data_IF_888008529696
#
_entry.id   IF_888008529696
#
_cell.length_a   1.000
_cell.length_b   1.000
_cell.length_c   1.000
_cell.angle_alpha   90.00
_cell.angle_beta   90.00
_cell.angle_gamma   90.00
#
_symmetry.space_group_name_H-M   'P 1'
#
loop_
_entity.id
_entity.type
_entity.pdbx_description
1 polymer ?
#
# COMPACT_ATOMS: atom_id res chain seq x y z
N UNK A 1 2.74 27.53 1.06
CA UNK A 1 1.51 25.99 -0.19
C UNK A 1 1.57 25.67 0.81
N UNK A 2 0.71 24.74 0.24
CA UNK A 2 -0.38 24.06 1.11
C UNK A 2 0.29 22.49 1.30
N UNK A 3 0.75 22.23 2.30
CA UNK A 3 1.32 20.70 2.65
C UNK A 3 1.13 19.59 1.82
N UNK A 4 1.67 19.24 1.19
CA UNK A 4 1.06 17.93 0.03
C UNK A 4 0.30 16.75 0.59
N UNK A 5 0.69 16.22 1.92
CA UNK A 5 -0.10 15.80 2.54
C UNK A 5 -1.67 16.35 2.66
N UNK A 6 -2.02 17.91 2.97
CA UNK A 6 -3.20 18.23 3.22
C UNK A 6 -3.77 18.51 1.80
N UNK A 7 -3.02 18.85 0.99
CA UNK A 7 -3.36 18.66 -0.19
C UNK A 7 -4.24 17.38 -0.92
N UNK A 8 -3.44 16.09 -0.81
CA UNK A 8 -4.06 15.06 -1.50
C UNK A 8 -5.29 14.94 -0.51
N UNK A 9 -5.26 15.17 0.94
CA UNK A 9 -6.22 14.45 1.87
C UNK A 9 -7.49 15.36 1.29
N UNK A 10 -7.86 17.04 1.45
CA UNK A 10 -8.61 18.28 0.37
C UNK A 10 -9.28 17.54 -0.46
N UNK A 11 -8.00 17.19 -1.83
CA UNK A 11 -8.54 16.65 -2.83
C UNK A 11 -9.44 15.11 -2.72
N UNK A 12 -9.51 14.27 -2.57
CA UNK A 12 -9.83 13.27 -1.69
C UNK A 12 -11.37 13.32 -1.54
N UNK A 13 -10.90 14.28 -0.10
CA UNK A 13 -12.51 14.57 0.30
C UNK A 13 -13.59 15.36 -0.05
N UNK A 14 -12.31 16.01 -1.19
CA UNK A 14 -13.71 17.11 -2.37
C UNK A 14 -13.86 16.29 -3.59
N UNK A 15 -13.70 15.06 -3.48
CA UNK A 15 -13.58 14.17 -4.61
C UNK A 15 -13.15 14.66 -6.05
N UNK A 16 -12.02 15.82 -5.44
CA UNK A 16 -11.35 16.05 -7.04
C UNK A 16 -10.31 14.75 -7.18
N UNK A 17 -9.61 13.96 -6.32
CA UNK A 17 -8.95 12.75 -6.44
C UNK A 17 -10.24 11.33 -6.18
N UNK A 18 -10.96 11.01 -7.09
CA UNK A 18 -11.50 9.39 -6.74
C UNK A 18 -11.20 8.41 -6.33
N UNK A 19 -11.27 8.45 -4.71
CA UNK A 19 -10.88 7.33 -4.09
C UNK A 19 -12.12 6.29 -3.59
N UNK A 20 -11.85 5.16 -3.04
CA UNK A 20 -12.53 4.15 -2.08
C UNK A 20 -12.58 4.58 -0.72
N UNK A 21 -13.73 4.68 -0.22
CA UNK A 21 -14.53 4.57 1.29
C UNK A 21 -13.16 4.57 2.09
N UNK A 22 -12.00 3.97 1.89
CA UNK A 22 -11.35 3.27 3.42
C UNK A 22 -10.17 4.18 2.94
N UNK A 23 -9.77 5.01 1.51
CA UNK A 23 -9.21 6.16 1.55
C UNK A 23 -9.80 7.58 1.85
N UNK A 24 -10.98 7.58 1.75
CA UNK A 24 -11.50 8.78 2.74
C UNK A 24 -11.60 8.35 4.17
N UNK A 25 -11.36 7.40 4.46
CA UNK A 25 -11.38 7.42 6.13
C UNK A 25 -10.16 7.70 6.87
N UNK A 26 -9.17 7.35 5.63
CA UNK A 26 -8.14 7.81 6.03
C UNK A 26 -7.56 9.03 5.77
N UNK A 27 -7.77 10.09 5.13
CA UNK A 27 -7.99 11.20 4.52
C UNK A 27 -8.78 12.33 6.23
N UNK A 28 -9.93 11.87 6.27
CA UNK A 28 -10.72 12.26 7.07
C UNK A 28 -9.99 11.87 8.77
N UNK A 29 -9.16 10.68 9.27
CA UNK A 29 -8.85 11.01 9.93
C UNK A 29 -7.69 11.48 10.21
N UNK A 30 -6.50 11.47 9.29
CA UNK A 30 -5.89 12.75 9.42
C UNK A 30 -6.05 14.34 9.62
N UNK A 31 -7.50 14.63 9.37
CA UNK A 31 -7.73 16.43 9.44
C UNK A 31 -8.65 16.02 10.70
N UNK A 32 -9.36 15.03 11.50
CA UNK A 32 -9.24 15.09 12.87
C UNK A 32 -8.39 14.83 13.61
N UNK A 33 -7.28 13.82 13.20
CA UNK A 33 -5.93 14.28 14.03
C UNK A 33 -5.22 15.74 14.02
N UNK A 34 -5.05 16.51 12.96
CA UNK A 34 -5.19 17.94 12.95
C UNK A 34 -5.66 18.25 13.87
N UNK A 35 -6.92 18.18 14.52
CA UNK A 35 -8.15 18.83 14.76
C UNK A 35 -7.41 19.14 16.69
N UNK A 36 -7.15 17.33 16.78
CA UNK A 36 -7.84 17.28 18.13
C UNK A 36 -6.57 16.06 18.18
N UNK A 37 -5.52 15.91 17.70
CA UNK A 37 -4.64 14.68 18.33
C UNK A 37 -3.47 15.31 19.06
N UNK A 38 -2.98 17.27 19.54
CA UNK A 38 -2.77 17.54 20.36
C UNK A 38 -3.37 16.82 22.02
N UNK A 39 -4.49 16.95 22.19
CA UNK A 39 -5.03 16.07 23.44
C UNK A 39 -4.60 14.79 23.62
N UNK A 40 -4.06 14.09 22.61
CA UNK A 40 -3.25 13.14 23.42
C UNK A 40 -1.51 13.07 23.24
N UNK A 41 -0.92 14.00 23.12
CA UNK A 41 0.12 14.65 22.66
C UNK A 41 0.75 14.41 21.45
N UNK A 42 -0.01 14.12 20.45
CA UNK A 42 0.26 14.30 19.67
C UNK A 42 0.64 15.30 18.43
N UNK A 43 1.26 15.72 17.67
CA UNK A 43 1.69 16.90 16.78
C UNK A 43 1.95 16.52 15.24
N UNK A 44 1.30 17.25 14.41
CA UNK A 44 2.05 17.53 12.95
C UNK A 44 3.45 18.04 12.46
N UNK A 45 4.55 17.72 12.47
CA UNK A 45 5.74 17.99 11.80
C UNK A 45 5.93 18.36 10.38
N UNK A 46 5.63 19.41 10.05
CA UNK A 46 5.29 19.50 8.69
C UNK A 46 6.74 19.84 8.04
N UNK A 47 7.62 20.23 9.00
CA UNK A 47 9.22 20.03 8.39
C UNK A 47 10.25 18.92 8.55
N UNK A 48 9.26 17.48 9.24
CA UNK A 48 9.97 16.18 9.63
C UNK A 48 9.19 15.78 8.45
N UNK A 49 8.23 15.96 7.57
CA UNK A 49 7.55 15.23 6.99
C UNK A 49 8.26 15.73 5.05
N UNK A 50 8.37 17.21 5.01
CA UNK A 50 8.81 17.72 4.18
C UNK A 50 10.27 17.23 4.23
N UNK A 51 11.27 17.17 5.14
CA UNK A 51 11.87 16.53 4.89
C UNK A 51 12.57 15.19 4.35
N UNK A 52 11.35 14.09 4.95
CA UNK A 52 11.20 12.63 4.26
C UNK A 52 11.01 12.36 3.14
N UNK A 53 10.18 13.53 2.67
CA UNK A 53 9.47 13.73 1.23
C UNK A 53 10.60 14.23 0.52
N UNK A 54 11.47 15.13 0.60
CA UNK A 54 12.74 16.23 0.08
C UNK A 54 14.12 14.44 -0.49
N UNK A 55 13.82 13.33 0.74
CA UNK A 55 14.83 12.75 0.47
C UNK A 55 14.83 11.49 -0.23
N UNK A 56 13.00 11.27 -0.86
CA UNK A 56 13.15 10.61 -2.18
C UNK A 56 13.72 11.22 -3.67
N UNK A 57 13.69 12.50 -3.67
CA UNK A 57 14.11 13.46 -5.11
C UNK A 57 15.70 13.17 -5.36
N UNK A 58 16.39 12.98 -3.85
CA UNK A 58 17.83 12.44 -3.65
C UNK A 58 18.07 10.98 -4.37
N UNK A 59 17.24 10.18 -4.05
CA UNK A 59 17.10 8.51 -4.74
C UNK A 59 17.23 8.84 -6.06
N UNK A 60 17.61 7.98 -7.00
CA UNK A 60 17.49 6.88 -8.35
C UNK A 60 17.07 5.77 -8.64
N UNK A 61 16.04 6.04 -9.75
CA UNK A 61 15.65 5.32 -10.20
C UNK A 61 16.30 4.55 -11.08
N UNK A 62 16.18 3.21 -11.08
CA UNK A 62 17.28 2.11 -12.30
C UNK A 62 16.44 1.38 -12.84
N UNK A 63 15.29 0.57 -12.76
CA UNK A 63 14.35 0.04 -13.47
C UNK A 63 13.71 0.75 -14.76
N UNK A 64 13.77 0.60 -15.46
CA UNK A 64 12.53 0.81 -16.83
C UNK A 64 13.40 2.22 -17.73
N UNK A 65 12.91 1.61 -19.09
CA UNK A 65 13.67 3.04 -20.29
C UNK A 65 13.70 4.09 -20.23
N UNK A 66 12.45 4.02 -19.16
CA UNK A 66 12.33 5.97 -19.55
C UNK A 66 12.67 6.39 -18.65
N UNK A 67 13.06 5.70 -16.98
CA UNK A 67 13.04 6.05 -15.46
C UNK A 67 14.49 5.77 -14.94
N UNK A 68 14.93 5.55 -15.74
CA UNK A 68 16.37 4.54 -15.23
C UNK A 68 17.38 6.02 -15.26
N UNK A 69 18.21 6.19 -14.12
CA UNK A 69 18.30 7.96 -13.95
C UNK A 69 17.80 8.89 -13.21
N UNK A 70 16.72 8.83 -13.43
CA UNK A 70 15.53 9.83 -12.87
C UNK A 70 14.99 9.56 -11.37
N UNK A 71 15.25 11.03 -11.20
CA UNK A 71 14.87 11.20 -9.48
C UNK A 71 13.77 10.40 -8.94
N UNK A 72 13.83 9.87 -8.00
CA UNK A 72 12.52 8.84 -7.68
C UNK A 72 11.40 10.14 -7.07
N UNK A 73 10.77 10.64 -7.95
CA UNK A 73 9.67 11.07 -7.17
C UNK A 73 8.18 10.96 -6.90
N UNK A 74 7.84 11.07 -5.36
CA UNK A 74 6.62 10.26 -4.85
C UNK A 74 5.42 11.12 -5.78
N UNK A 75 4.91 10.03 -6.20
CA UNK A 75 3.09 9.97 -6.28
C UNK A 75 1.96 10.59 -5.27
N UNK A 76 1.18 11.50 -5.19
CA UNK A 76 0.52 12.37 -4.37
C UNK A 76 -0.24 11.29 -2.91
N UNK A 77 -0.29 10.12 -2.95
CA UNK A 77 -0.73 9.16 -2.37
C UNK A 77 0.26 8.74 -1.59
N UNK A 78 1.60 8.64 -2.28
CA UNK A 78 3.20 7.90 -1.47
C UNK A 78 3.34 9.61 -0.91
N UNK A 79 2.83 10.76 -1.04
CA UNK A 79 3.56 11.43 -0.21
C UNK A 79 2.71 11.77 0.97
N UNK A 80 1.26 11.60 0.83
CA UNK A 80 0.75 11.42 1.73
C UNK A 80 1.10 10.64 3.31
N UNK A 81 0.86 9.19 2.21
CA UNK A 81 1.81 8.30 3.33
C UNK A 81 2.54 8.30 3.86
N UNK A 82 4.15 8.85 3.25
CA UNK A 82 5.14 8.81 3.69
C UNK A 82 5.28 10.40 4.65
N UNK A 83 4.06 11.20 4.80
CA UNK A 83 3.80 12.48 5.52
C UNK A 83 3.48 11.73 7.07
N UNK A 84 2.41 10.96 6.42
CA UNK A 84 1.79 10.73 7.83
C UNK A 84 2.43 10.15 8.82
N UNK A 85 3.08 8.74 8.40
CA UNK A 85 4.60 8.07 8.90
C UNK A 85 5.61 8.76 9.48
N UNK A 86 5.92 10.07 8.95
CA UNK A 86 6.89 10.61 8.86
C UNK A 86 6.87 11.81 10.07
N UNK A 87 5.86 12.69 9.75
CA UNK A 87 4.85 14.54 10.38
C UNK A 87 4.82 13.71 10.90
N UNK A 88 3.75 13.10 11.81
CA UNK A 88 2.80 12.34 13.16
C UNK A 88 4.12 12.26 14.62
N UNK A 89 4.29 12.94 15.21
CA UNK A 89 5.53 12.85 16.43
C UNK A 89 4.22 12.90 17.77
N UNK A 90 5.08 11.96 18.62
CA UNK A 90 4.90 12.21 20.36
C UNK A 90 5.74 13.55 20.46
N UNK A 91 5.13 13.93 21.92
CA UNK A 91 5.57 15.14 22.47
C UNK A 91 7.13 15.40 22.73
N UNK A 92 7.75 13.84 22.96
CA UNK A 92 8.88 13.72 23.06
C UNK A 92 10.04 13.66 21.61
N UNK A 93 9.26 13.84 20.56
CA UNK A 93 9.78 14.26 19.49
C UNK A 93 10.19 12.84 18.82
N UNK A 94 9.67 11.77 18.87
CA UNK A 94 9.75 10.47 18.51
C UNK A 94 8.04 9.93 17.47
N UNK A 95 8.31 9.65 16.64
CA UNK A 95 7.52 8.93 15.84
C UNK A 95 6.14 8.57 16.27
N UNK A 96 5.04 9.06 15.77
CA UNK A 96 3.58 8.22 16.26
C UNK A 96 3.47 7.08 16.07
N UNK A 97 3.68 6.48 14.26
CA UNK A 97 3.38 5.46 14.23
C UNK A 97 4.69 4.18 14.21
N UNK A 98 4.03 3.24 14.86
CA UNK A 98 4.89 2.27 14.82
C UNK A 98 5.11 1.35 13.93
N UNK A 99 3.98 0.72 13.10
CA UNK A 99 3.42 -0.10 12.36
C UNK A 99 2.43 0.76 11.10
N UNK A 100 2.94 0.60 9.40
CA UNK A 100 2.09 1.04 8.64
C UNK A 100 1.32 0.40 7.82
N UNK A 101 0.44 -0.09 7.11
CA UNK A 101 -0.08 -0.85 6.31
C UNK A 101 -0.52 -0.16 5.25
N UNK A 102 -0.26 -0.52 3.94
CA UNK A 102 -0.83 -0.66 2.49
C UNK A 102 -1.14 -1.84 1.73
N UNK A 103 -2.40 -1.11 1.87
CA UNK A 103 -2.92 -2.01 0.83
C UNK A 103 -3.20 -1.78 -0.88
N UNK A 104 -2.89 -2.26 -1.75
CA UNK A 104 -3.15 -1.81 -3.04
C UNK A 104 -2.99 -2.69 -4.40
N UNK A 105 -4.03 -2.86 -5.13
CA UNK A 105 -3.25 -3.34 -6.27
C UNK A 105 -2.09 -3.34 -6.76
N UNK A 106 -1.43 -4.85 -7.45
CA UNK A 106 -0.54 -5.14 -8.10
C UNK A 106 0.19 -4.12 -8.90
N UNK A 107 1.48 -3.91 -8.96
CA UNK A 107 2.24 -2.97 -10.14
C UNK A 107 1.91 -1.53 -9.52
N UNK A 108 1.38 -1.02 -8.41
CA UNK A 108 1.33 0.55 -8.11
C UNK A 108 2.68 0.33 -7.05
N UNK A 109 3.90 0.23 -7.31
CA UNK A 109 5.36 0.14 -6.73
C UNK A 109 5.32 0.01 -5.13
N UNK A 110 4.75 -0.37 -5.02
CA UNK A 110 5.09 -0.19 -3.34
C UNK A 110 6.52 -1.14 -3.20
N UNK A 111 6.82 -1.97 -3.43
CA UNK A 111 8.09 -2.23 -2.99
C UNK A 111 9.53 -1.52 -3.63
N UNK A 112 8.84 -0.96 -5.11
CA UNK A 112 10.18 0.34 -4.96
C UNK A 112 9.56 1.57 -3.90
N UNK A 113 8.48 2.37 -3.24
CA UNK A 113 8.12 2.79 -2.41
C UNK A 113 8.68 2.09 -0.57
N UNK A 114 8.54 0.88 -0.45
CA UNK A 114 9.32 0.59 0.59
C UNK A 114 10.83 0.81 0.48
N UNK A 115 11.80 0.11 -0.74
CA UNK A 115 12.59 0.35 -0.74
C UNK A 115 13.37 1.67 -0.46
N UNK A 116 12.73 2.76 -1.00
CA UNK A 116 12.67 4.55 -0.48
C UNK A 116 12.75 4.53 0.48
N UNK A 117 11.88 4.27 1.41
CA UNK A 117 11.15 4.54 2.51
C UNK A 117 12.43 3.92 3.59
N UNK A 118 12.45 2.40 3.72
CA UNK A 118 14.05 1.69 4.57
C UNK A 118 14.92 2.73 3.69
N UNK A 119 15.45 3.06 2.83
CA UNK A 119 16.82 4.06 2.63
C UNK A 119 16.57 5.09 3.19
N UNK A 120 15.52 5.86 3.81
CA UNK A 120 15.45 7.12 4.63
C UNK A 120 15.61 6.41 6.03
N UNK A 121 14.86 5.64 6.30
CA UNK A 121 15.81 4.84 7.85
C UNK A 121 16.84 4.74 8.35
N UNK A 122 17.66 4.01 6.65
CA UNK A 122 18.89 3.33 6.61
C UNK A 122 20.10 4.76 6.86
N UNK A 123 19.24 6.09 6.39
CA UNK A 123 20.48 7.03 6.20
C UNK A 123 20.12 8.27 6.52
N UNK A 124 18.80 8.47 6.92
CA UNK A 124 18.60 9.89 7.34
C UNK A 124 17.33 10.05 8.66
N UNK A 125 17.00 8.99 9.30
CA UNK A 125 16.40 8.69 10.27
C UNK A 125 16.86 9.55 11.27
N UNK A 126 18.17 9.46 11.82
CA UNK A 126 18.98 10.19 12.46
C UNK A 126 19.47 9.05 14.03
N UNK A 127 19.16 7.52 13.80
CA UNK A 127 19.27 6.67 14.46
C UNK A 127 20.54 5.98 14.70
N UNK A 128 21.19 5.68 15.37
CA UNK A 128 22.67 5.02 15.52
C UNK A 128 22.17 3.71 15.63
N UNK A 129 23.37 2.85 14.84
CA UNK A 129 22.68 1.39 15.37
C UNK A 129 21.83 0.85 13.95
N UNK A 130 21.10 1.52 13.44
CA UNK A 130 19.90 1.28 12.85
C UNK A 130 19.91 -0.03 12.11
N UNK A 131 19.08 -1.46 12.48
CA UNK A 131 19.06 -2.34 11.75
C UNK A 131 17.78 -2.23 10.92
N UNK A 132 18.12 -2.26 9.78
CA UNK A 132 16.76 -2.20 8.35
C UNK A 132 16.65 -3.70 8.15
N UNK A 133 15.24 -4.61 8.23
CA UNK A 133 15.59 -5.33 7.74
C UNK A 133 14.44 -5.74 6.74
N UNK A 134 14.10 -6.32 5.44
CA UNK A 134 13.15 -6.65 4.68
C UNK A 134 12.63 -8.70 4.77
N UNK A 135 11.84 -9.00 4.79
CA UNK A 135 11.14 -9.84 4.89
C UNK A 135 9.35 -10.29 4.18
N UNK A 136 9.56 -11.52 4.00
CA UNK A 136 8.80 -11.94 3.13
C UNK A 136 8.58 -13.15 3.03
N UNK A 137 7.55 -14.20 2.46
CA UNK A 137 7.46 -15.99 2.44
C UNK A 137 9.06 -16.26 2.13
N UNK A 138 9.55 -16.03 1.07
CA UNK A 138 11.27 -16.43 1.14
C UNK A 138 11.98 -15.70 0.78
N UNK A 139 13.22 -16.05 1.19
CA UNK A 139 14.49 -14.83 1.20
C UNK A 139 14.62 -13.89 -0.48
N UNK A 140 14.27 -14.86 -1.56
CA UNK A 140 14.66 -14.33 -2.47
C UNK A 140 13.29 -13.22 -2.72
N UNK A 141 11.88 -13.47 -2.27
CA UNK A 141 11.15 -12.30 -2.10
C UNK A 141 11.77 -11.22 -1.34
N UNK A 142 12.25 -11.31 -0.09
CA UNK A 142 12.53 -10.50 0.82
C UNK A 142 13.86 -9.46 -0.13
N UNK A 143 14.57 -10.18 -0.89
CA UNK A 143 15.82 -9.68 -1.41
C UNK A 143 15.15 -8.40 -2.37
N UNK A 144 13.86 -8.99 -2.84
CA UNK A 144 13.04 -7.56 -3.96
C UNK A 144 13.66 -6.23 -3.59
N UNK A 145 12.87 -5.86 -2.01
CA UNK A 145 12.79 -4.94 -1.50
C UNK A 145 14.33 -4.17 -0.97
N UNK A 146 15.17 -4.91 -0.35
CA UNK A 146 16.72 -4.82 -0.66
C UNK A 146 17.72 -4.70 -1.42
N UNK A 147 17.04 -5.21 -2.70
CA UNK A 147 17.15 -4.54 -3.93
C UNK A 147 17.15 -3.48 -4.43
N UNK A 148 15.73 -3.01 -4.00
CA UNK A 148 15.50 -2.06 -4.45
C UNK A 148 16.62 -0.67 -3.04
N UNK A 149 16.66 -1.02 -2.06
CA UNK A 149 17.31 0.09 -1.47
C UNK A 149 18.49 0.55 -2.01
N UNK A 150 19.10 -1.13 -2.18
CA UNK A 150 20.71 -0.38 -2.56
C UNK A 150 20.54 0.01 -4.41
N UNK A 151 19.51 -0.39 -5.12
CA UNK A 151 19.90 0.16 -6.77
C UNK A 151 19.48 1.51 -6.68
N UNK A 152 18.34 2.41 -5.62
CA UNK A 152 18.03 3.36 -5.37
C UNK A 152 19.07 4.48 -4.52
N UNK A 153 19.83 3.99 -3.96
CA UNK A 153 21.31 4.67 -3.26
C UNK A 153 22.51 4.76 -4.38
N UNK A 154 23.00 3.68 -5.24
CA UNK A 154 24.32 3.09 -5.50
C UNK A 154 24.68 4.37 -6.97
N UNK A 155 23.91 5.33 -7.12
CA UNK A 155 24.05 6.04 -8.05
C UNK A 155 23.61 7.92 -7.58
N UNK A 156 23.68 7.90 -6.02
CA UNK A 156 23.16 9.35 -5.18
C UNK A 156 24.69 9.48 -4.77
N UNK A 157 24.08 10.36 -4.02
CA UNK A 157 25.28 10.85 -3.31
C UNK A 157 25.52 10.62 -1.95
N UNK A 158 24.81 9.39 -1.54
CA UNK A 158 24.79 8.44 -0.64
C UNK A 158 25.48 7.09 -0.67
N UNK A 159 25.68 7.28 -2.16
CA UNK A 159 26.93 6.12 -2.49
C UNK A 159 28.19 5.55 -1.50
N UNK A 160 28.55 6.76 -1.66
CA UNK A 160 29.95 6.76 -0.81
C UNK A 160 29.71 6.75 1.08
N UNK A 161 28.49 6.75 1.25
CA UNK A 161 28.63 6.60 2.78
C UNK A 161 27.78 4.80 2.85
N UNK A 162 27.68 3.95 1.89
CA UNK A 162 27.50 2.87 2.20
C UNK A 162 28.33 2.06 1.21
N UNK A 163 28.65 0.79 2.56
CA UNK A 163 29.26 -0.04 1.66
C UNK A 163 28.79 -1.30 0.96
N UNK A 164 28.31 -2.25 -0.04
CA UNK A 164 27.20 -2.83 -0.90
C UNK A 164 28.09 -4.07 -0.83
N UNK A 165 27.60 -4.97 -0.26
CA UNK A 165 28.19 -6.60 -0.06
C UNK A 165 27.00 -7.37 -0.85
N UNK A 166 27.29 -8.89 -0.90
CA UNK A 166 26.12 -9.53 -1.27
C UNK A 166 24.90 -9.52 -0.76
N UNK A 167 24.77 -9.58 0.41
CA UNK A 167 24.08 -10.21 1.06
C UNK A 167 23.23 -8.91 2.52
N UNK A 168 24.24 -7.69 2.50
CA UNK A 168 24.40 -7.17 3.85
C UNK A 168 24.41 -5.22 3.19
N UNK A 169 23.96 -4.31 3.72
CA UNK A 169 24.46 -3.03 3.43
C UNK A 169 24.68 -2.48 4.61
N UNK A 170 25.97 -1.60 4.89
CA UNK A 170 25.91 -1.03 5.88
C UNK A 170 26.86 0.36 5.59
N UNK A 171 26.50 1.24 6.83
CA UNK A 171 26.91 2.55 7.01
C UNK A 171 27.77 2.17 8.13
N UNK A 172 29.02 2.89 8.15
CA UNK A 172 29.81 2.62 9.38
C UNK A 172 30.15 3.52 10.27
N UNK A 173 29.70 4.51 9.25
CA UNK A 173 29.54 6.16 10.67
C UNK A 173 28.33 6.34 11.63
N UNK A 174 27.35 5.33 11.31
CA UNK A 174 26.29 5.55 12.09
C UNK A 174 25.96 3.56 12.48
N UNK A 175 26.55 2.84 12.22
CA UNK A 175 27.18 1.39 12.67
C UNK A 175 25.50 0.91 12.30
N UNK A 176 25.01 1.09 11.28
CA UNK A 176 24.06 0.36 10.92
C UNK A 176 23.99 -0.47 10.17
N UNK A 177 23.25 -1.57 9.79
CA UNK A 177 22.94 -2.60 8.77
C UNK A 177 21.80 -2.48 8.05
N UNK A 178 21.75 -3.22 6.65
CA UNK A 178 20.30 -3.48 6.07
C UNK A 178 20.40 -5.36 5.43
N UNK A 179 19.73 -6.02 5.58
CA UNK A 179 20.02 -7.37 4.97
C UNK A 179 18.63 -7.88 4.87
N UNK A 180 18.35 -8.77 4.04
CA UNK A 180 17.29 -9.61 3.32
C UNK A 180 16.78 -10.62 4.69
N UNK A 181 16.02 -10.75 5.19
CA UNK A 181 15.77 -12.25 6.06
C UNK A 181 15.04 -13.17 5.54
N UNK A 182 15.11 -14.31 5.63
CA UNK A 182 14.19 -15.68 5.45
C UNK A 182 13.13 -15.81 6.69
N UNK A 183 11.98 -16.73 6.32
CA UNK A 183 11.32 -16.92 7.22
C UNK A 183 11.51 -17.98 8.26
N UNK A 184 13.48 -18.31 8.04
CA UNK A 184 13.91 -19.47 9.08
C UNK A 184 13.93 -18.74 10.40
N UNK A 185 13.04 -19.53 11.21
CA UNK A 185 13.45 -19.03 12.69
C UNK A 185 14.78 -18.74 13.89
N UNK A 186 15.51 -19.41 13.34
CA UNK A 186 17.26 -18.93 13.69
C UNK A 186 17.92 -17.20 12.99
N UNK A 187 16.86 -17.13 12.04
CA UNK A 187 17.95 -15.57 11.39
C UNK A 187 16.91 -14.79 12.00
N UNK A 188 15.90 -15.24 13.15
CA UNK A 188 15.21 -14.54 13.06
C UNK A 188 14.96 -13.49 14.70
N UNK A 189 16.00 -14.76 15.71
CA UNK A 189 15.89 -14.47 16.90
C UNK A 189 17.40 -13.17 17.71
N UNK A 190 16.51 -12.75 18.37
CA UNK A 190 18.18 -11.37 18.65
C UNK A 190 18.11 -10.68 17.85
N UNK A 191 17.04 -10.00 16.65
CA UNK A 191 16.98 -8.88 16.18
C UNK A 191 16.73 -7.73 16.98
N UNK A 192 17.23 -6.30 16.51
CA UNK A 192 17.58 -5.46 16.91
C UNK A 192 16.77 -3.84 15.98
N UNK A 193 15.46 -4.14 15.55
CA UNK A 193 14.65 -3.73 14.39
C UNK A 193 14.15 -2.47 14.43
N UNK A 194 15.05 -1.37 14.07
CA UNK A 194 14.79 0.15 13.69
C UNK A 194 13.67 0.33 12.81
N UNK A 195 13.79 -0.84 11.48
CA UNK A 195 12.79 -0.79 10.21
C UNK A 195 12.65 -2.34 9.69
N UNK A 196 11.47 -2.32 9.77
CA UNK A 196 11.26 -3.49 9.31
C UNK A 196 10.26 -3.52 8.20
N UNK A 197 10.58 -4.82 7.06
CA UNK A 197 9.31 -3.97 6.05
C UNK A 197 8.76 -5.11 5.34
N UNK A 198 7.54 -5.85 5.63
CA UNK A 198 7.12 -7.07 5.21
C UNK A 198 5.86 -6.92 4.39
N UNK A 199 6.59 -7.85 3.05
CA UNK A 199 6.35 -7.53 1.69
C UNK A 199 5.54 -9.15 1.14
N UNK A 200 4.10 -8.34 0.66
CA UNK A 200 3.22 -9.32 0.21
C UNK A 200 2.73 -10.49 1.74
N UNK A 201 2.46 -9.72 2.82
CA UNK A 201 1.98 -10.13 3.99
C UNK A 201 0.89 -11.49 3.19
N UNK A 202 -0.56 -11.22 2.49
CA UNK A 202 -1.34 -11.77 1.97
C UNK A 202 -0.37 -13.42 1.68
N UNK A 203 0.54 -13.55 1.33
CA UNK A 203 0.77 -14.97 1.21
C UNK A 203 1.38 -15.51 2.27
N UNK A 204 1.48 -15.15 3.34
CA UNK A 204 2.05 -15.42 4.89
C UNK A 204 1.17 -16.41 5.41
N UNK A 205 1.67 -17.50 5.39
CA UNK A 205 0.61 -18.58 6.07
C UNK A 205 0.64 -19.10 7.58
N UNK A 206 1.53 -17.95 8.34
CA UNK A 206 1.49 -17.76 9.35
C UNK A 206 2.21 -16.59 10.03
N UNK A 207 1.53 -16.45 10.92
CA UNK A 207 2.09 -14.82 11.38
C UNK A 207 3.78 -14.90 12.12
N UNK A 208 4.46 -15.59 12.41
CA UNK A 208 5.42 -16.03 12.84
C UNK A 208 7.00 -15.01 12.56
N UNK A 209 6.49 -14.75 11.06
CA UNK A 209 7.81 -13.67 10.63
C UNK A 209 7.37 -12.10 11.10
N UNK A 210 6.14 -12.00 10.81
CA UNK A 210 5.50 -11.10 11.60
C UNK A 210 6.05 -10.60 12.83
N UNK A 211 5.32 -11.56 13.88
CA UNK A 211 5.60 -11.40 15.35
C UNK A 211 7.18 -11.14 16.14
N UNK A 212 7.99 -12.45 15.37
CA UNK A 212 9.63 -12.12 15.31
C UNK A 212 9.87 -10.34 14.97
N UNK A 213 9.39 -9.55 14.08
CA UNK A 213 10.08 -8.65 13.50
C UNK A 213 9.30 -7.21 14.96
N UNK A 214 8.11 -7.64 14.97
CA UNK A 214 7.53 -6.70 16.11
C UNK A 214 7.69 -6.92 17.13
N UNK A 215 8.15 -8.41 17.98
CA UNK A 215 9.28 -8.47 18.99
C UNK A 215 10.77 -8.10 19.14
N UNK A 216 11.44 -7.32 17.86
CA UNK A 216 12.69 -7.02 17.58
C UNK A 216 12.96 -6.06 17.65
N UNK A 217 11.61 -5.05 17.90
CA UNK A 217 11.32 -3.44 17.81
C UNK A 217 11.72 -2.66 19.27
N UNK A 218 11.20 -3.83 20.29
CA UNK A 218 11.08 -3.19 21.62
C UNK A 218 12.24 -2.25 22.40
N UNK A 219 13.71 -2.27 21.80
CA UNK A 219 14.65 -1.53 22.21
C UNK A 219 14.50 -0.27 21.48
N UNK A 220 13.98 -0.56 20.40
CA UNK A 220 13.79 1.23 19.79
C UNK A 220 13.25 2.25 20.18
N UNK A 221 13.29 3.43 20.05
CA UNK A 221 12.44 4.13 20.72
C UNK A 221 11.36 5.08 19.62
N UNK A 222 11.80 4.55 18.10
CA UNK A 222 10.81 5.06 17.49
C UNK A 222 11.07 4.25 15.72
N UNK A 223 10.86 2.77 16.18
CA UNK A 223 11.06 1.89 15.12
C UNK A 223 9.93 1.89 13.93
N UNK A 224 9.86 1.15 12.85
CA UNK A 224 8.94 1.22 11.99
C UNK A 224 8.68 -0.04 11.33
N UNK A 225 7.33 -1.08 10.97
CA UNK A 225 7.45 -1.83 10.55
C UNK A 225 5.86 -1.38 9.52
N UNK A 226 6.79 -1.73 8.17
CA UNK A 226 5.86 -1.41 6.95
C UNK A 226 5.78 -2.61 6.41
N UNK A 227 4.12 -2.87 6.60
CA UNK A 227 3.33 -4.16 5.53
C UNK A 227 2.97 -3.68 4.46
N UNK A 228 3.65 -3.65 3.65
CA UNK A 228 3.13 -3.73 1.99
C UNK A 228 2.34 -4.87 1.82
N UNK A 229 0.90 -4.95 1.43
CA UNK A 229 0.50 -5.76 0.76
C UNK A 229 -0.80 -5.80 -0.64
N UNK A 230 -0.89 -6.95 -1.12
CA UNK A 230 -2.40 -6.55 -2.21
C UNK A 230 -3.17 -7.89 -1.22
N UNK A 231 -4.76 -7.55 -2.13
CA UNK A 231 -5.69 -8.72 -1.53
C UNK A 231 -5.56 -10.17 -1.77
N UNK A 232 -6.06 -11.09 -0.89
CA UNK A 232 -5.47 -12.68 -1.02
C UNK A 232 -6.70 -13.20 -1.36
N UNK A 233 -6.64 -14.92 -0.79
CA UNK A 233 -7.78 -15.51 -0.76
C UNK A 233 -8.03 -15.78 0.22
N UNK A 234 -7.25 -15.99 1.35
CA UNK A 234 -6.89 -16.36 2.63
C UNK A 234 -7.53 -15.54 3.75
N UNK A 235 -8.85 -15.34 4.31
CA UNK A 235 -9.65 -14.25 5.08
C UNK A 235 -9.35 -14.87 6.36
N UNK A 236 -8.80 -15.99 6.74
CA UNK A 236 -8.50 -16.57 8.26
C UNK A 236 -6.89 -15.82 8.77
N UNK A 237 -6.18 -15.36 7.75
CA UNK A 237 -4.66 -15.38 7.86
C UNK A 237 -4.16 -13.93 8.07
N UNK A 238 -3.33 -13.85 8.80
CA UNK A 238 -2.96 -12.83 9.51
C UNK A 238 -3.04 -11.30 8.76
N UNK A 239 -2.84 -11.56 7.17
CA UNK A 239 -2.65 -10.52 6.36
C UNK A 239 -4.31 -9.90 6.39
N UNK A 240 -5.35 -10.65 6.75
CA UNK A 240 -7.04 -10.12 6.74
C UNK A 240 -7.52 -9.67 8.05
N UNK A 241 -6.85 -10.15 9.59
CA UNK A 241 -6.67 -9.57 10.52
C UNK A 241 -6.04 -8.27 10.83
N UNK A 242 -4.41 -7.93 10.12
CA UNK A 242 -4.49 -6.55 9.95
C UNK A 242 -5.38 -5.78 8.95
N UNK A 243 -5.88 -6.22 8.00
CA UNK A 243 -6.82 -5.64 7.44
C UNK A 243 -8.26 -5.23 7.97
N UNK A 244 -8.68 -6.29 8.81
CA UNK A 244 -9.99 -6.17 9.79
C UNK A 244 -9.44 -5.25 10.86
N UNK A 245 -8.10 -5.21 11.57
CA UNK A 245 -7.98 -4.48 12.54
C UNK A 245 -7.91 -2.84 11.96
N UNK A 246 -6.93 -2.14 10.69
CA UNK A 246 -7.27 -1.31 10.22
C UNK A 246 -8.51 -0.51 10.11
N UNK A 247 -9.53 -1.70 9.36
CA UNK A 247 -11.36 -1.37 9.19
C UNK A 247 -12.05 -1.04 10.13
N UNK A 248 -11.19 -1.07 11.73
CA UNK A 248 -11.72 -0.83 13.02
C UNK A 248 -11.36 0.44 12.86
N UNK A 249 -10.22 0.95 12.93
CA UNK A 249 -9.49 2.12 13.21
C UNK A 249 -9.93 3.25 12.06
N UNK A 250 -9.80 2.78 11.39
CA UNK A 250 -10.44 3.42 10.03
C UNK A 250 -12.08 4.16 10.03
N UNK A 251 -13.33 3.33 10.96
CA UNK A 251 -14.34 3.19 11.89
C UNK A 251 -14.59 4.07 13.02
N UNK A 252 -13.07 4.27 14.08
CA UNK A 252 -13.49 5.41 15.00
C UNK A 252 -12.74 4.49 16.15
N UNK A 253 -11.94 3.25 15.96
CA UNK A 253 -11.42 2.70 16.91
C UNK A 253 -9.91 3.29 16.92
N UNK A 254 -9.35 4.14 18.26
CA UNK A 254 -8.22 4.41 18.53
C UNK A 254 -7.69 3.71 18.53
N UNK A 255 -6.06 3.76 17.81
CA UNK A 255 -5.01 3.23 17.81
C UNK A 255 -3.77 4.23 17.25
N UNK A 256 -3.25 4.83 18.06
CA UNK A 256 -1.78 6.05 17.69
C UNK A 256 -0.91 5.47 17.35
N UNK A 257 -0.74 4.16 17.28
CA UNK A 257 0.51 3.44 17.14
C UNK A 257 0.39 2.84 15.41
N UNK A 258 -0.99 3.03 14.62
CA UNK A 258 -1.19 2.10 13.71
C UNK A 258 -1.14 2.72 12.36
N UNK A 259 -0.89 3.24 11.68
CA UNK A 259 -1.44 3.73 10.52
C UNK A 259 -1.43 3.22 9.60
N UNK A 260 -2.53 3.03 8.59
CA UNK A 260 -2.67 2.51 7.70
C UNK A 260 -3.45 3.22 6.43
N UNK A 261 -3.56 2.26 5.16
CA UNK A 261 -4.63 2.90 3.97
C UNK A 261 -4.77 1.42 3.12
N UNK A 262 -5.95 1.71 2.65
CA UNK A 262 -6.16 0.68 1.62
C UNK A 262 -6.95 0.98 0.67
N UNK A 263 -6.16 0.84 -0.61
CA UNK A 263 -7.14 1.02 -2.51
C UNK A 263 -7.57 -0.25 -2.82
N UNK A 264 -8.69 0.11 -2.51
CA UNK A 264 -9.82 -1.01 -3.10
C UNK A 264 -10.75 -0.49 -4.03
N UNK A 265 -11.85 -1.30 -4.37
CA UNK A 265 -13.17 -0.62 -4.94
C UNK A 265 -14.04 -0.94 -4.12
N UNK A 266 -15.00 -0.05 -4.08
CA UNK A 266 -15.85 -0.24 -3.06
C UNK A 266 -16.83 -1.21 -3.37
N UNK A 267 -16.94 -2.29 -3.10
CA UNK A 267 -18.04 -3.44 -2.66
C UNK A 267 -18.34 -3.63 -1.75
N UNK A 268 -19.71 -4.29 -1.97
CA UNK A 268 -21.05 -4.34 -0.48
C UNK A 268 -20.81 -5.01 0.43
N UNK A 269 -19.66 -6.23 0.06
CA UNK A 269 -19.04 -6.73 1.37
C UNK A 269 -18.39 -6.31 2.21
N UNK A 270 -17.90 -4.48 1.84
CA UNK A 270 -16.78 -4.13 2.59
C UNK A 270 -17.68 -2.97 3.03
N UNK A 271 -18.31 -2.91 2.40
CA UNK A 271 -19.60 -1.44 2.41
C UNK A 271 -20.94 -1.71 2.75
N UNK A 272 -21.64 -2.12 3.79
CA UNK A 272 -23.01 -2.84 3.41
C UNK A 272 -24.00 -2.24 3.16
N UNK A 273 -24.29 -1.04 3.41
CA UNK A 273 -24.95 0.15 2.97
C UNK A 273 -24.81 0.25 1.20
N UNK A 274 -23.85 -0.33 0.22
CA UNK A 274 -24.06 0.05 -0.78
C UNK A 274 -24.96 -1.04 -1.34
N UNK A 275 -25.76 -0.71 -2.69
CA UNK A 275 -26.64 -1.45 -3.32
C UNK A 275 -26.13 -2.34 -4.39
N UNK A 276 -26.01 -3.20 -4.62
CA UNK A 276 -26.07 -4.30 -5.51
C UNK A 276 -26.48 -3.74 -7.10
N UNK A 277 -25.33 -4.17 -7.83
CA UNK A 277 -26.40 -3.51 -9.53
C UNK A 277 -27.60 -3.97 -9.52
N UNK A 278 -28.82 -4.84 -9.21
CA UNK A 278 -29.78 -5.56 -9.00
C UNK A 278 -30.60 -4.56 -8.09
N UNK A 279 -30.06 -4.85 -6.81
CA UNK A 279 -30.90 -3.73 -6.07
C UNK A 279 -31.11 -2.06 -6.48
N UNK A 280 -30.02 -1.57 -7.04
CA UNK A 280 -30.13 -0.39 -7.51
C UNK A 280 -30.87 0.11 -8.73
N UNK A 281 -30.94 -0.85 -9.61
CA UNK A 281 -31.98 -0.98 -10.60
C UNK A 281 -33.69 -0.93 -9.95
N UNK A 282 -34.35 -1.42 -8.99
CA UNK A 282 -35.59 -1.79 -7.99
C UNK A 282 -35.23 -0.46 -7.06
N UNK A 283 -33.75 0.43 -7.09
CA UNK A 283 -34.28 1.53 -5.95
C UNK A 283 -32.94 2.53 -6.41
N UNK A 284 -33.33 3.39 -7.54
CA UNK A 284 -32.37 4.31 -8.34
C UNK A 284 -31.32 5.92 -6.46
N UNK A 285 -32.23 5.25 -5.57
CA UNK A 285 -32.03 6.47 -4.38
C UNK A 285 -30.57 6.30 -3.79
N UNK A 286 -29.62 4.86 -3.82
CA UNK A 286 -28.61 4.13 -2.93
C UNK A 286 -27.58 4.31 -3.64
N UNK A 287 -26.41 4.24 -3.38
CA UNK A 287 -25.04 4.54 -4.10
C UNK A 287 -24.78 3.01 -4.44
N UNK A 288 -24.28 2.35 -5.53
CA UNK A 288 -24.02 1.19 -5.98
C UNK A 288 -22.77 1.07 -5.66
N UNK A 289 -22.45 -0.47 -5.34
CA UNK A 289 -21.43 -1.12 -5.55
C UNK A 289 -20.41 -1.10 -6.88
N UNK A 290 -19.00 -0.53 -6.66
CA UNK A 290 -18.13 -0.52 -7.71
C UNK A 290 -18.38 -1.53 -8.89
N UNK A 291 -18.42 -1.12 -10.12
CA UNK A 291 -18.40 -2.44 -11.17
C UNK A 291 -16.62 -2.45 -11.26
N UNK A 292 -16.18 -3.68 -11.44
CA UNK A 292 -14.79 -3.62 -11.76
C UNK A 292 -14.95 -3.48 -13.07
N UNK A 293 -15.56 -3.87 -14.27
CA UNK A 293 -15.65 -3.62 -15.50
C UNK A 293 -15.59 -2.08 -15.96
N UNK A 294 -15.72 -1.66 -14.71
CA UNK A 294 -15.75 0.51 -15.06
C UNK A 294 -14.30 0.90 -15.02
N UNK A 295 -13.93 1.12 -15.91
CA UNK A 295 -12.68 1.36 -16.08
C UNK A 295 -12.11 2.88 -15.56
N UNK A 296 -13.19 3.84 -15.14
CA UNK A 296 -12.77 5.33 -14.17
C UNK A 296 -12.64 4.85 -12.95
N UNK A 297 -13.35 3.75 -12.29
CA UNK A 297 -13.06 3.08 -11.03
C UNK A 297 -11.56 2.36 -10.81
N UNK A 298 -10.87 2.13 -11.65
CA UNK A 298 -9.62 1.61 -11.51
C UNK A 298 -8.48 2.58 -10.75
N UNK A 299 -9.05 4.04 -10.93
CA UNK A 299 -7.78 4.26 -10.10
C UNK A 299 -8.05 4.12 -8.83
N UNK A 300 -9.26 3.95 -7.88
CA UNK A 300 -9.48 3.85 -6.55
C UNK A 300 -8.58 2.31 -6.17
N UNK A 301 -8.65 1.30 -6.25
CA UNK A 301 -7.67 0.27 -6.43
C UNK A 301 -5.76 0.49 -6.97
N UNK A 302 -5.94 1.33 -7.68
CA UNK A 302 -4.33 1.66 -8.66
C UNK A 302 -4.32 3.21 -8.30
N UNK A 303 -4.17 3.80 -7.61
CA UNK A 303 -3.96 5.35 -7.45
C UNK A 303 -2.56 6.08 -8.00
N UNK A 304 -2.19 5.16 -8.85
CA UNK A 304 -0.59 5.67 -9.44
C UNK A 304 -0.97 5.49 -10.90
N UNK A 305 -2.47 4.90 -11.19
CA UNK A 305 -2.95 4.39 -12.82
C UNK A 305 -2.53 5.97 -13.89
N UNK A 306 -2.06 5.27 -15.13
CA UNK A 306 -2.21 6.84 -16.15
C UNK A 306 -2.58 6.49 -17.59
N UNK A 307 -3.34 7.31 -18.04
CA UNK A 307 -3.61 7.13 -19.07
C UNK A 307 -5.33 7.43 -19.62
N UNK A 308 -6.13 7.04 -20.45
CA UNK A 308 -7.46 7.83 -21.10
C UNK A 308 -8.22 6.13 -20.96
N UNK A 309 -9.49 6.34 -19.89
CA UNK A 309 -10.74 5.62 -19.80
C UNK A 309 -11.15 5.45 -21.23
N UNK A 310 -12.11 4.51 -22.00
CA UNK A 310 -13.56 4.21 -22.53
C UNK A 310 -14.17 5.66 -23.05
N UNK A 311 -14.52 6.47 -21.66
CA UNK A 311 -15.29 7.52 -21.46
C UNK A 311 -14.74 8.67 -21.57
N UNK A 312 -13.30 8.70 -22.03
CA UNK A 312 -12.34 9.89 -21.95
C UNK A 312 -12.12 10.49 -20.46
N UNK A 313 -12.02 9.67 -19.72
CA UNK A 313 -11.42 10.34 -18.44
C UNK A 313 -10.16 9.73 -18.12
N UNK A 314 -9.29 11.03 -17.54
CA UNK A 314 -7.86 10.85 -17.94
C UNK A 314 -7.21 10.78 -16.79
N UNK A 315 -6.51 9.52 -16.61
CA UNK A 315 -5.89 9.46 -15.15
C UNK A 315 -4.25 9.99 -15.33
N UNK A 316 -3.88 10.26 -13.85
CA UNK A 316 -2.21 10.82 -13.63
C UNK A 316 -1.94 11.67 -14.70
N UNK A 317 -2.40 12.80 -14.97
CA UNK A 317 -2.35 13.70 -15.62
C UNK A 317 -2.43 14.96 -14.52
N UNK A 318 -1.83 15.98 -14.38
CA UNK A 318 -1.91 17.29 -14.25
C UNK A 318 -2.91 18.26 -14.45
N UNK A 319 -3.24 19.85 -13.93
CA UNK A 319 -4.17 20.34 -14.30
C UNK A 319 -4.36 20.93 -15.60
N UNK A 320 -2.80 21.36 -16.33
CA UNK A 320 -2.92 21.53 -17.42
C UNK A 320 -3.44 20.55 -18.34
N UNK A 321 -3.17 19.14 -18.52
CA UNK A 321 -3.03 17.97 -18.92
C UNK A 321 -1.68 17.13 -19.12
N UNK A 322 -1.10 17.26 -18.81
CA UNK A 322 0.60 16.76 -18.77
C UNK A 322 0.80 15.45 -17.72
N UNK A 323 1.70 14.54 -18.50
CA UNK A 323 1.60 13.51 -17.64
C UNK A 323 2.61 14.04 -16.38
N UNK A 324 2.06 13.43 -15.37
CA UNK A 324 2.51 13.55 -13.94
C UNK A 324 3.83 12.62 -13.60
N UNK A 325 5.37 12.93 -13.78
CA UNK A 325 5.69 12.61 -13.15
C UNK A 325 6.00 11.17 -12.23
N UNK A 326 6.02 9.82 -12.60
CA UNK A 326 6.73 8.91 -11.56
C UNK A 326 4.81 7.66 -11.75
N UNK A 327 4.32 8.04 -12.49
CA UNK A 327 3.14 7.06 -12.11
C UNK A 327 3.11 5.69 -13.10
N UNK A 328 2.73 4.46 -12.99
CA UNK A 328 3.12 3.37 -12.51
C UNK A 328 2.41 2.13 -12.84
N UNK A 329 1.16 2.70 -13.43
CA UNK A 329 0.55 1.69 -14.32
C UNK A 329 -0.35 2.57 -15.61
N UNK A 330 -0.17 1.70 -16.59
CA UNK A 330 -0.60 1.59 -17.54
C UNK A 330 -2.23 1.94 -17.97
N UNK A 331 -3.19 1.98 -18.07
CA UNK A 331 -4.79 1.66 -18.26
C UNK A 331 -4.78 0.74 -19.11
N UNK A 332 -3.77 0.61 -20.15
CA UNK A 332 -3.96 -0.01 -21.29
C UNK A 332 -3.63 -1.33 -20.95
N UNK A 333 -2.67 -1.78 -20.23
CA UNK A 333 -2.53 -2.92 -18.99
C UNK A 333 -3.41 -3.29 -18.61
N UNK A 334 -4.22 -2.53 -17.85
CA UNK A 334 -4.93 -3.10 -17.04
C UNK A 334 -6.70 -3.92 -17.97
N UNK A 335 -6.81 -2.85 -18.93
CA UNK A 335 -8.07 -3.27 -20.08
C UNK A 335 -7.60 -4.71 -20.40
N UNK A 336 -6.08 -4.75 -20.83
CA UNK A 336 -6.06 -6.13 -21.52
C UNK A 336 -6.43 -7.24 -20.55
N UNK A 337 -6.09 -6.89 -19.26
CA UNK A 337 -6.10 -8.24 -18.35
C UNK A 337 -8.00 -7.88 -17.62
N UNK A 338 -8.12 -7.13 -17.98
CA UNK A 338 -9.86 -6.99 -17.70
C UNK A 338 -10.29 -7.87 -18.79
N UNK A 339 -10.46 -7.74 -20.09
CA UNK A 339 -10.81 -8.21 -21.37
C UNK A 339 -10.62 -10.06 -21.07
N UNK A 340 -9.63 -10.51 -20.77
CA UNK A 340 -8.94 -11.28 -20.55
C UNK A 340 -9.97 -12.17 -19.08
N UNK A 341 -9.97 -11.67 -18.27
CA UNK A 341 -11.07 -11.81 -17.20
C UNK A 341 -12.67 -12.08 -17.33
N UNK A 342 -12.92 -10.97 -18.06
CA UNK A 342 -14.37 -11.17 -18.53
C UNK A 342 -15.10 -12.50 -19.71
N UNK A 343 -13.80 -12.76 -20.91
CA UNK A 343 -13.95 -13.95 -21.42
C UNK A 343 -13.55 -14.94 -20.86
N UNK A 344 -12.97 -15.39 -19.44
CA UNK A 344 -12.30 -16.26 -18.96
C UNK A 344 -13.19 -16.43 -17.26
N UNK A 345 -13.83 -16.57 -16.89
CA UNK A 345 -14.47 -17.12 -16.11
C UNK A 345 -13.37 -17.60 -14.50
N UNK A 346 -12.52 -18.05 -14.84
CA UNK A 346 -11.59 -18.77 -14.01
C UNK A 346 -10.70 -18.04 -13.65
N UNK A 347 -10.20 -16.63 -14.38
CA UNK A 347 -9.35 -15.90 -14.52
C UNK A 347 -10.13 -14.30 -13.66
N UNK A 348 -11.90 -14.05 -13.28
CA UNK A 348 -11.97 -13.16 -12.88
C UNK A 348 -11.18 -12.66 -11.28
N UNK A 349 -11.34 -14.15 -10.54
CA UNK A 349 -11.03 -14.15 -9.15
C UNK A 349 -9.47 -13.31 -9.02
N UNK A 350 -8.49 -13.93 -9.30
CA UNK A 350 -7.03 -13.74 -10.19
C UNK A 350 -7.27 -12.00 -10.56
N UNK A 351 -8.04 -11.54 -11.65
CA UNK A 351 -8.00 -10.13 -11.70
C UNK A 351 -8.67 -9.10 -10.43
N UNK A 352 -9.95 -9.33 -9.51
CA UNK A 352 -10.44 -9.11 -8.78
C UNK A 352 -9.19 -8.21 -8.03
N UNK A 353 -8.75 -9.77 -7.25
CA UNK A 353 -7.73 -10.04 -6.25
C UNK A 353 -6.35 -9.60 -6.26
N UNK A 354 -5.60 -9.23 -7.70
CA UNK A 354 -4.91 -8.53 -7.90
C UNK A 354 -4.76 -7.22 -8.67
N UNK A 355 -5.65 -6.85 -9.04
CA UNK A 355 -6.10 -5.32 -9.16
C UNK A 355 -6.83 -4.76 -8.98
N UNK A 356 -7.84 -5.07 -8.74
CA UNK A 356 -9.36 -4.20 -8.19
C UNK A 356 -8.96 -4.87 -6.53
N UNK A 357 -8.41 -5.21 -6.22
CA UNK A 357 -7.64 -5.63 -4.80
C UNK A 357 -9.09 -5.45 -3.80
N UNK A 358 -9.70 -6.62 -4.51
CA UNK A 358 -10.81 -7.43 -3.59
C UNK A 358 -10.43 -8.83 -3.16
N UNK A 359 -10.80 -8.90 -1.51
CA UNK A 359 -10.82 -10.24 -1.01
C UNK A 359 -11.67 -11.47 -1.75
N UNK A 360 -11.07 -12.08 -2.58
CA UNK A 360 -12.34 -13.18 -2.75
C UNK A 360 -12.06 -14.46 -1.99
N UNK A 361 -13.05 -15.58 -1.89
CA UNK A 361 -12.73 -17.07 -1.26
C UNK A 361 -12.12 -17.98 -2.41
N UNK A 362 -12.13 -17.58 -3.00
CA UNK A 362 -11.56 -18.82 -4.30
C UNK A 362 -10.52 -18.24 -5.13
N UNK A 363 -9.40 -19.42 -5.61
CA UNK A 363 -8.62 -18.56 -6.80
C UNK A 363 -9.44 -18.64 -8.03
N UNK A 364 -10.43 -19.97 -7.93
CA UNK A 364 -10.69 -19.88 -9.40
C UNK A 364 -12.55 -20.00 -9.42
N UNK A 365 -13.06 -19.02 -10.24
CA UNK A 365 -14.25 -19.56 -10.44
C UNK A 365 -14.88 -20.24 -11.03
N UNK A 366 -15.44 -21.28 -11.23
CA UNK A 366 -15.80 -22.37 -12.22
C UNK A 366 -17.15 -22.31 -12.88
N UNK A 367 -18.13 -21.35 -12.58
CA UNK A 367 -19.12 -20.97 -13.32
C UNK A 367 -19.25 -19.18 -12.77
N UNK A 368 -20.00 -18.95 -14.00
CA UNK A 368 -20.22 -17.11 -13.57
C UNK A 368 -21.70 -17.18 -12.85
N UNK A 369 -21.93 -15.99 -11.92
CA UNK A 369 -23.26 -16.55 -11.24
C UNK A 369 -24.27 -16.08 -12.55
N UNK A 370 -24.12 -15.28 -13.20
CA UNK A 370 -25.24 -15.13 -14.75
C UNK A 370 -25.70 -16.09 -15.22
N UNK A 371 -24.04 -17.04 -15.58
CA UNK A 371 -24.71 -18.20 -16.37
C UNK A 371 -25.26 -19.41 -15.43
N UNK A 372 -25.08 -19.05 -14.04
CA UNK A 372 -26.11 -19.99 -13.25
C UNK A 372 -27.45 -19.89 -13.23
N UNK A 373 -27.76 -18.33 -13.14
CA UNK A 373 -29.18 -17.91 -12.95
C UNK A 373 -29.56 -18.10 -14.40
N UNK A 374 -28.80 -17.68 -15.42
CA UNK A 374 -29.48 -18.01 -16.49
C UNK A 374 -29.79 -19.22 -17.15
N UNK A 375 -29.07 -20.67 -16.40
CA UNK A 375 -29.23 -21.84 -16.78
C UNK A 375 -30.35 -22.31 -15.29
N UNK A 376 -30.37 -21.44 -14.33
CA UNK A 376 -31.49 -21.76 -12.88
C UNK A 376 -33.15 -22.33 -13.32
N UNK A 377 -33.13 -23.85 -13.59
CA UNK A 377 -34.35 -24.54 -13.62
C UNK A 377 -34.89 -24.98 -12.30
N UNK A 378 -36.21 -24.56 -12.17
CA UNK A 378 -36.89 -25.21 -11.00
C UNK A 378 -37.51 -26.41 -11.00
N UNK A 379 -37.33 -26.99 -11.88
CA UNK A 379 -37.71 -28.34 -12.24
C UNK A 379 -36.35 -29.51 -11.89
N UNK A 380 -36.22 -29.72 -10.24
CA UNK A 380 -35.07 -30.82 -10.07
C UNK A 380 -35.40 -32.48 -10.38
N UNK A 381 -34.81 -32.59 -11.81
CA UNK A 381 -35.16 -33.93 -11.92
C UNK A 381 -35.01 -34.98 -10.91
N UNK A 382 -35.86 -35.17 -10.50
CA UNK A 382 -36.11 -36.37 -9.65
C UNK A 382 -36.12 -37.46 -11.02
N UNK A 383 -34.68 -38.39 -10.56
CA UNK A 383 -35.08 -40.07 -10.97
C UNK A 383 -35.63 -40.98 -10.74
N UNK A 384 -36.58 -41.61 -11.12
CA UNK A 384 -37.68 -42.42 -10.67
C UNK A 384 -36.55 -44.04 -10.02
#
# INVERSE_FOLDING_TARGET
>A
MTHPAIKYAEDVLSEKVLACKWVHLACKRFFDDLDHSHERGLYFDEARADHALKFFSHLRLWKGKENKGKEFVLAPHYQFIVSNIMGWVREDGKRRFRTAYIEMGRKGAKSTFAGGLASYFFLADGEEGAEIYTAAVTREQARLVWTNIQNLTKKTIFAPLISYYKHNLSVESTWSKCEPLSSDAKSLDGLDTHFGSLDELHAHSTPEVHDSIDDSTGARSQPLILIITTAGYDQSGICYQRREYLTKILNGFNDDTFFGIIFTLDVKKDWPELQTAEEHRKNLSGVQEDDWQDEDLWCKPMPGLCGVSESGQKFGIDADGEQIPGYMTKIEDVRKKAKYAIEMPGSVNNFLTKRMNIWTQQYTRWLSLDLWDSNFTKEVYCYD
#
